data_IF_903018532089
#
_entry.id   IF_903018532089
#
_cell.length_a   1.000
_cell.length_b   1.000
_cell.length_c   1.000
_cell.angle_alpha   90.00
_cell.angle_beta   90.00
_cell.angle_gamma   90.00
#
_symmetry.space_group_name_H-M   'P 1'
#
loop_
_entity.id
_entity.type
_entity.pdbx_description
1 polymer ?
#
# COMPACT_ATOMS: atom_id res chain seq x y z
N UNK A 1 -19.88 13.01 -1.86
CA UNK A 1 -18.80 13.16 -3.00
C UNK A 1 -17.95 11.91 -1.78
N UNK A 2 -18.48 10.40 -2.95
CA UNK A 2 -17.62 9.09 -2.17
C UNK A 2 -16.36 9.30 -2.93
N UNK A 3 -15.69 9.70 -2.52
CA UNK A 3 -14.02 9.09 -2.87
C UNK A 3 -14.21 7.81 -2.71
N UNK A 4 -13.96 7.12 -4.12
CA UNK A 4 -13.90 5.68 -3.96
C UNK A 4 -12.89 5.33 -3.08
N UNK A 5 -12.52 3.72 -3.04
CA UNK A 5 -11.41 3.22 -2.19
C UNK A 5 -9.84 4.01 -2.76
N UNK A 6 -9.26 4.88 -2.30
CA UNK A 6 -8.36 5.39 -2.63
C UNK A 6 -7.18 4.43 -2.01
N UNK A 7 -5.96 4.13 -3.41
CA UNK A 7 -4.65 3.08 -2.09
C UNK A 7 -3.56 3.94 -2.97
N UNK A 8 -2.62 3.47 -1.54
CA UNK A 8 -1.49 4.11 -1.65
C UNK A 8 -0.51 2.85 -1.67
N UNK A 9 0.83 3.39 -2.76
CA UNK A 9 1.34 1.99 -3.08
C UNK A 9 2.69 1.94 -3.32
N UNK A 10 3.24 0.99 -2.38
CA UNK A 10 4.78 1.34 -1.94
C UNK A 10 5.40 -0.22 -2.11
N UNK A 11 7.01 -0.05 -2.50
CA UNK A 11 7.35 -1.00 -2.56
C UNK A 11 8.47 -0.94 -1.72
N UNK A 12 9.13 -2.35 -1.36
CA UNK A 12 9.97 -2.44 -0.16
C UNK A 12 11.37 -2.60 -0.53
N UNK A 13 12.31 -1.70 -0.26
CA UNK A 13 13.58 -1.91 -0.72
C UNK A 13 14.86 -2.88 -0.30
N UNK A 14 13.82 -3.55 0.74
CA UNK A 14 14.68 -4.71 0.87
C UNK A 14 14.30 -6.09 0.56
N UNK A 15 13.23 -6.45 -0.17
CA UNK A 15 12.92 -7.31 -0.68
C UNK A 15 12.47 -7.54 -1.95
N UNK A 16 11.91 -6.15 -2.28
CA UNK A 16 11.47 -5.41 -3.95
C UNK A 16 10.29 -5.73 -3.81
N UNK A 17 9.74 -6.31 -2.61
CA UNK A 17 7.88 -6.52 -2.45
C UNK A 17 7.19 -5.01 -3.09
N UNK A 18 6.44 -5.27 -4.30
CA UNK A 18 5.06 -4.11 -4.43
C UNK A 18 4.24 -4.29 -3.77
N UNK A 19 3.87 -3.50 -2.67
CA UNK A 19 2.31 -3.55 -1.93
C UNK A 19 1.76 -2.47 -1.95
N UNK A 20 0.29 -2.82 -1.84
CA UNK A 20 -0.59 -1.22 -1.87
C UNK A 20 -1.39 -2.08 -0.63
N UNK A 21 -1.70 -0.45 0.05
CA UNK A 21 -2.23 -0.02 1.32
C UNK A 21 -3.79 0.68 0.96
N UNK A 22 -4.85 0.29 1.40
CA UNK A 22 -6.04 0.80 0.98
C UNK A 22 -5.97 1.94 2.32
N UNK A 23 -6.52 3.27 1.74
CA UNK A 23 -6.36 4.40 3.06
C UNK A 23 -7.21 4.34 3.99
N UNK A 24 -8.41 3.66 3.71
CA UNK A 24 -9.61 3.01 4.96
C UNK A 24 -8.69 2.57 6.03
N UNK A 25 -7.27 1.55 5.54
CA UNK A 25 -7.08 0.96 6.64
C UNK A 25 -5.67 1.43 7.47
N UNK A 26 -5.84 3.07 7.17
CA UNK A 26 -5.00 3.85 7.76
C UNK A 26 -5.32 3.42 9.29
N UNK A 27 -6.32 3.59 9.67
CA UNK A 27 -6.85 3.19 11.56
C UNK A 27 -6.41 1.95 11.95
N UNK A 28 -6.46 1.11 11.28
CA UNK A 28 -6.34 -0.33 11.39
C UNK A 28 -4.80 -0.81 11.58
N UNK A 29 -3.64 -0.25 10.73
CA UNK A 29 -2.21 -0.45 10.44
C UNK A 29 -1.69 0.76 11.35
N UNK A 30 -2.30 1.99 12.03
CA UNK A 30 -1.60 3.12 11.98
C UNK A 30 -0.31 3.56 12.05
N UNK A 31 0.52 3.56 12.78
CA UNK A 31 1.95 3.77 12.85
C UNK A 31 3.10 2.59 11.71
N UNK A 32 2.36 1.56 11.40
CA UNK A 32 2.72 0.24 10.65
C UNK A 32 2.24 0.95 9.34
N UNK A 33 1.61 1.58 9.02
CA UNK A 33 0.99 2.02 7.46
C UNK A 33 2.11 2.36 6.84
N UNK A 34 1.99 1.32 5.11
CA UNK A 34 3.17 1.64 4.69
C UNK A 34 4.44 0.33 4.59
N UNK A 35 4.49 -0.30 6.25
CA UNK A 35 5.38 -1.07 6.29
C UNK A 35 5.06 -2.10 5.42
N UNK A 36 6.00 -3.05 5.07
CA UNK A 36 6.60 -3.93 4.52
C UNK A 36 6.03 -5.55 4.65
N UNK A 37 4.69 -5.83 4.79
CA UNK A 37 4.45 -7.32 6.02
C UNK A 37 5.13 -8.55 5.61
N UNK A 38 6.45 -8.30 5.10
CA UNK A 38 7.15 -9.46 5.15
C UNK A 38 8.62 -9.03 5.71
N UNK A 39 8.91 -7.87 5.91
CA UNK A 39 10.62 -7.36 6.13
C UNK A 39 10.23 -6.45 7.76
N UNK A 40 8.85 -6.05 7.94
CA UNK A 40 8.77 -4.94 8.40
C UNK A 40 9.43 -3.79 8.69
N UNK A 41 9.51 -2.90 7.24
CA UNK A 41 10.37 -1.85 6.86
C UNK A 41 9.64 -0.98 6.58
N UNK A 42 9.71 0.25 6.19
CA UNK A 42 9.40 1.16 6.00
C UNK A 42 9.20 1.10 4.43
N UNK A 43 8.02 0.95 3.65
CA UNK A 43 8.25 0.67 2.08
C UNK A 43 8.67 2.50 1.45
N UNK A 44 9.08 2.71 0.64
CA UNK A 44 9.37 3.71 -0.31
C UNK A 44 7.63 3.44 -1.14
N UNK A 45 7.31 4.75 -1.05
CA UNK A 45 6.01 5.42 -1.21
C UNK A 45 6.33 5.57 -3.14
N UNK A 46 5.78 5.27 -3.86
CA UNK A 46 5.73 5.08 -5.34
C UNK A 46 4.32 5.97 -6.12
N UNK A 47 3.27 5.77 -5.61
CA UNK A 47 1.88 6.88 -6.23
C UNK A 47 0.92 6.32 -5.17
N UNK A 48 -0.27 7.00 -5.76
CA UNK A 48 -1.39 7.01 -4.70
C UNK A 48 -2.29 7.03 -5.72
N UNK A 49 -3.78 6.60 -5.74
CA UNK A 49 -4.66 6.65 -6.85
C UNK A 49 -5.87 5.75 -6.04
N UNK A 50 -6.79 5.79 -7.23
CA UNK A 50 -8.26 4.75 -7.30
C UNK A 50 -7.47 3.32 -7.98
N UNK A 51 -8.20 2.69 -7.73
CA UNK A 51 -7.93 0.99 -8.46
C UNK A 51 -7.86 1.20 -10.12
N UNK A 52 -6.72 0.89 -10.23
CA UNK A 52 -5.95 0.33 -11.82
C UNK A 52 -5.77 -0.86 -12.09
N UNK A 53 -6.31 -1.38 -13.25
CA UNK A 53 -5.65 -2.58 -13.79
C UNK A 53 -4.36 -2.92 -13.59
N UNK A 54 -3.62 -2.11 -13.39
CA UNK A 54 -2.28 -2.34 -13.29
C UNK A 54 -1.81 -2.78 -11.66
N UNK A 55 -3.10 -2.91 -10.47
CA UNK A 55 -2.49 -2.80 -9.05
C UNK A 55 -2.48 -4.32 -9.14
N UNK A 56 -2.92 -4.93 -10.02
CA UNK A 56 -2.68 -6.90 -9.70
C UNK A 56 -1.52 -7.21 -9.56
N UNK A 57 -0.63 -6.31 -9.88
CA UNK A 57 1.34 -6.72 -9.88
C UNK A 57 1.55 -5.94 -8.21
N UNK A 58 0.52 -5.38 -7.60
CA UNK A 58 0.72 -5.21 -6.19
C UNK A 58 -0.02 -5.95 -5.23
N UNK A 59 0.50 -6.24 -4.04
CA UNK A 59 -0.23 -6.86 -3.42
C UNK A 59 -0.58 -6.00 -2.15
N UNK A 60 -1.89 -6.14 -2.20
CA UNK A 60 -3.42 -5.89 -1.21
C UNK A 60 -2.77 -6.13 0.02
N UNK A 61 -2.06 -5.03 0.61
CA UNK A 61 -2.26 -5.67 2.08
C UNK A 61 -3.64 -5.17 2.99
N UNK A 62 -4.39 -6.29 3.39
CA UNK A 62 -5.40 -6.16 4.36
C UNK A 62 -5.56 -6.50 5.83
#
# INVERSE_FOLDING_TARGET
>A
MTWGPMYMYYHCPKCGLKFEYAVDMIPDFGEKFGYCPKCDVMGIYEKDGARQPDDADYLEVE
#
